data_IF_145965003181
#
_entry.id   IF_145965003181
#
_cell.length_a   1.000
_cell.length_b   1.000
_cell.length_c   1.000
_cell.angle_alpha   90.00
_cell.angle_beta   90.00
_cell.angle_gamma   90.00
#
_symmetry.space_group_name_H-M   'P 1'
#
loop_
_entity.id
_entity.type
_entity.pdbx_description
1 polymer ?
#
# COMPACT_ATOMS: atom_id res chain seq x y z
N UNK A 1 -11.92 -22.45 -14.90
CA UNK A 1 -12.55 -24.40 -15.82
C UNK A 1 -11.92 -24.92 -14.87
N UNK A 2 -12.54 -26.55 -14.81
CA UNK A 2 -12.56 -27.21 -14.07
C UNK A 2 -11.42 -28.03 -14.85
N UNK A 3 -10.87 -27.67 -15.96
CA UNK A 3 -9.84 -28.63 -16.43
C UNK A 3 -8.06 -27.68 -16.42
N UNK A 4 -8.37 -26.77 -15.92
CA UNK A 4 -7.33 -25.75 -15.86
C UNK A 4 -6.82 -26.17 -14.21
N UNK A 5 -5.48 -26.70 -13.98
CA UNK A 5 -4.82 -26.55 -12.83
C UNK A 5 -4.17 -25.00 -12.53
N UNK A 6 -3.71 -24.60 -11.57
CA UNK A 6 -3.33 -23.44 -10.55
C UNK A 6 -2.19 -23.83 -9.90
N UNK A 7 -0.74 -23.89 -9.82
CA UNK A 7 0.40 -23.82 -8.96
C UNK A 7 0.66 -22.24 -8.86
N UNK A 8 0.73 -22.40 -7.26
CA UNK A 8 1.25 -20.76 -6.59
C UNK A 8 2.84 -21.25 -5.73
N UNK A 9 3.72 -20.03 -6.64
CA UNK A 9 4.70 -20.40 -5.99
C UNK A 9 5.38 -19.17 -5.16
N UNK A 10 5.41 -19.09 -4.18
CA UNK A 10 5.99 -18.05 -2.97
C UNK A 10 7.33 -17.77 -3.30
N UNK A 11 7.76 -16.65 -3.62
CA UNK A 11 9.16 -16.00 -3.71
C UNK A 11 9.22 -15.00 -2.97
N UNK A 12 10.45 -15.35 -1.98
CA UNK A 12 10.93 -14.33 -0.29
C UNK A 12 11.47 -13.15 -1.36
N UNK A 13 10.62 -12.23 -0.69
CA UNK A 13 10.94 -10.50 -1.32
C UNK A 13 12.32 -9.80 -0.51
N UNK A 14 12.35 -10.88 0.68
CA UNK A 14 13.32 -9.87 1.42
C UNK A 14 13.89 -10.91 2.65
N UNK A 15 15.48 -10.97 2.94
CA UNK A 15 15.49 -11.75 3.94
C UNK A 15 14.91 -11.29 5.47
N UNK A 16 15.44 -12.17 6.65
CA UNK A 16 14.78 -11.73 7.76
C UNK A 16 15.20 -10.03 8.66
N UNK A 17 16.17 -9.45 8.03
CA UNK A 17 16.53 -8.37 8.30
C UNK A 17 15.88 -7.00 7.06
N UNK A 18 14.95 -7.69 6.47
CA UNK A 18 14.23 -7.04 5.53
C UNK A 18 14.85 -6.49 4.13
N UNK A 19 16.23 -6.86 4.10
CA UNK A 19 16.83 -6.49 2.72
C UNK A 19 16.25 -7.11 1.68
N UNK A 20 15.94 -6.70 0.70
CA UNK A 20 15.97 -7.46 -1.28
C UNK A 20 16.86 -8.15 -1.02
N UNK A 21 15.65 -9.58 -1.88
CA UNK A 21 16.36 -10.50 -2.00
C UNK A 21 17.03 -10.93 -3.58
N UNK A 22 18.05 -10.97 -4.38
CA UNK A 22 17.45 -11.48 -6.23
C UNK A 22 16.90 -12.32 -6.13
N UNK A 23 15.60 -12.45 -6.96
CA UNK A 23 14.73 -13.63 -7.37
C UNK A 23 15.06 -14.39 -8.67
N UNK A 24 15.60 -13.01 -9.60
CA UNK A 24 15.98 -13.59 -11.16
C UNK A 24 16.01 -14.64 -11.64
N UNK A 25 16.87 -15.03 -10.98
CA UNK A 25 17.38 -17.02 -11.18
C UNK A 25 16.23 -17.75 -10.85
N UNK A 26 15.52 -17.12 -9.86
CA UNK A 26 14.46 -18.22 -9.51
C UNK A 26 13.40 -18.22 -10.47
N UNK A 27 13.50 -16.87 -10.32
CA UNK A 27 12.02 -16.98 -11.57
C UNK A 27 12.54 -17.45 -12.88
N UNK A 28 13.27 -16.84 -13.20
CA UNK A 28 13.76 -17.78 -15.02
C UNK A 28 13.83 -19.23 -14.66
N UNK A 29 14.10 -19.84 -13.70
CA UNK A 29 14.02 -21.24 -13.50
C UNK A 29 12.63 -21.49 -13.75
N UNK A 30 12.00 -21.27 -12.63
CA UNK A 30 10.68 -21.71 -12.48
C UNK A 30 9.47 -21.46 -14.03
N UNK A 31 9.61 -20.63 -14.94
CA UNK A 31 9.35 -20.06 -16.32
C UNK A 31 9.48 -21.22 -17.56
N UNK A 32 10.89 -21.87 -17.01
CA UNK A 32 11.68 -22.61 -18.22
C UNK A 32 11.32 -24.06 -17.73
N UNK A 33 11.05 -24.56 -15.82
CA UNK A 33 10.60 -25.41 -16.26
C UNK A 33 9.22 -26.08 -16.29
N UNK A 34 8.81 -24.55 -16.16
CA UNK A 34 6.65 -24.80 -17.07
C UNK A 34 6.55 -24.10 -18.55
N UNK A 35 7.33 -24.68 -19.81
CA UNK A 35 7.42 -24.18 -21.06
C UNK A 35 5.86 -24.01 -21.10
N UNK A 36 4.16 -24.83 -20.94
CA UNK A 36 3.52 -24.84 -21.47
C UNK A 36 2.48 -23.82 -20.48
N UNK A 37 2.81 -23.54 -19.15
CA UNK A 37 1.70 -22.86 -18.12
C UNK A 37 2.10 -21.10 -18.81
N UNK A 38 0.80 -20.65 -18.82
CA UNK A 38 0.57 -19.18 -18.55
C UNK A 38 1.32 -18.75 -17.38
N UNK A 39 2.14 -18.29 -17.34
CA UNK A 39 2.89 -17.84 -16.07
C UNK A 39 2.01 -15.99 -15.50
N UNK A 40 2.09 -15.71 -14.69
CA UNK A 40 1.70 -14.50 -14.15
C UNK A 40 2.64 -14.19 -12.65
N UNK A 41 3.15 -13.35 -13.01
CA UNK A 41 4.37 -12.97 -11.63
C UNK A 41 3.49 -11.82 -10.82
N UNK A 42 3.49 -11.60 -9.55
CA UNK A 42 2.82 -10.85 -8.67
C UNK A 42 3.78 -9.73 -7.68
N UNK A 43 4.04 -8.77 -7.93
CA UNK A 43 4.97 -7.57 -6.75
C UNK A 43 4.41 -6.62 -6.29
N UNK A 44 4.61 -6.37 -4.98
CA UNK A 44 4.35 -5.71 -4.24
C UNK A 44 5.40 -4.39 -3.95
N UNK A 45 5.37 -3.00 -4.75
CA UNK A 45 6.35 -2.36 -4.88
C UNK A 45 5.17 -1.15 -4.05
N UNK A 46 5.93 -0.94 -2.86
CA UNK A 46 5.46 -0.37 -2.23
C UNK A 46 4.56 -0.81 -0.96
N UNK A 47 4.99 -1.47 0.00
CA UNK A 47 4.80 -2.54 0.81
C UNK A 47 3.99 -1.90 2.14
N UNK A 48 3.12 -1.99 2.57
CA UNK A 48 2.53 -1.58 4.44
C UNK A 48 3.35 -0.99 5.03
N UNK A 49 4.93 -0.83 4.51
CA UNK A 49 5.87 0.22 5.24
C UNK A 49 6.17 1.06 4.82
N UNK A 50 5.57 0.64 3.33
CA UNK A 50 6.60 2.05 2.30
C UNK A 50 7.58 1.28 1.36
N UNK A 51 8.00 0.41 1.60
CA UNK A 51 9.70 -0.57 0.95
C UNK A 51 9.14 -0.54 -0.31
N UNK A 52 9.83 -0.55 -1.25
CA UNK A 52 9.89 -0.77 -2.42
C UNK A 52 10.34 -2.24 -2.76
N UNK A 53 9.80 -3.08 -3.58
CA UNK A 53 10.38 -4.40 -4.08
C UNK A 53 10.92 -3.92 -5.42
N UNK A 54 11.89 -4.51 -5.87
CA UNK A 54 12.63 -4.56 -6.91
C UNK A 54 11.80 -5.18 -8.29
N UNK A 55 11.69 -4.00 -9.35
CA UNK A 55 11.17 -4.10 -10.35
C UNK A 55 11.91 -5.22 -11.64
N UNK A 56 13.54 -4.48 -11.32
CA UNK A 56 14.23 -5.32 -11.99
C UNK A 56 13.98 -7.02 -12.71
N UNK A 57 13.30 -7.84 -11.71
CA UNK A 57 12.67 -8.95 -11.91
C UNK A 57 11.81 -9.14 -13.50
N UNK A 58 11.17 -8.32 -13.25
CA UNK A 58 9.90 -8.04 -14.23
C UNK A 58 10.57 -7.97 -15.70
N UNK A 59 10.81 -9.41 -16.51
CA UNK A 59 11.18 -9.89 -17.50
C UNK A 59 9.71 -9.36 -18.58
N UNK A 60 10.22 -7.88 -19.15
CA UNK A 60 9.09 -7.49 -20.41
C UNK A 60 9.28 -8.28 -21.35
N UNK A 61 10.24 -8.52 -21.81
CA UNK A 61 10.25 -9.55 -23.28
C UNK A 61 9.55 -11.06 -23.14
N UNK A 62 9.39 -11.38 -22.14
CA UNK A 62 8.53 -12.87 -21.77
C UNK A 62 7.05 -12.52 -21.85
N UNK A 63 6.39 -13.97 -22.17
CA UNK A 63 4.94 -14.03 -22.15
C UNK A 63 4.43 -13.73 -20.96
N UNK A 64 5.07 -14.06 -19.69
CA UNK A 64 4.84 -13.56 -18.83
C UNK A 64 4.03 -12.56 -18.39
N UNK A 65 2.95 -12.60 -17.61
CA UNK A 65 1.59 -11.40 -17.35
C UNK A 65 2.07 -11.09 -15.87
N UNK A 66 2.43 -10.04 -15.53
CA UNK A 66 3.01 -9.16 -14.68
C UNK A 66 2.17 -7.94 -14.07
N UNK A 67 1.56 -8.44 -12.93
CA UNK A 67 1.05 -7.29 -12.12
C UNK A 67 1.63 -6.54 -11.10
N UNK A 68 1.93 -5.45 -10.57
CA UNK A 68 2.44 -4.92 -9.76
C UNK A 68 1.51 -3.83 -8.96
N UNK A 69 1.41 -4.48 -7.43
CA UNK A 69 0.60 -3.97 -6.68
C UNK A 69 1.30 -2.17 -5.91
N UNK A 70 0.86 -1.53 -6.46
CA UNK A 70 0.91 -0.26 -6.10
C UNK A 70 0.03 0.58 -5.03
N UNK A 71 -0.80 -0.72 -4.08
CA UNK A 71 -1.64 0.06 -3.51
C UNK A 71 -1.94 1.32 -2.25
N UNK A 72 -0.44 1.38 -1.97
CA UNK A 72 0.22 2.65 -1.42
C UNK A 72 -0.06 3.45 -1.81
N UNK A 73 -0.22 3.57 -3.68
CA UNK A 73 -0.06 4.96 -4.25
C UNK A 73 0.64 6.29 -3.85
N UNK A 74 2.13 5.72 -3.32
CA UNK A 74 2.82 6.52 -2.65
C UNK A 74 4.25 6.63 -3.79
N UNK A 75 3.48 7.29 -5.02
CA UNK A 75 5.01 7.12 -6.31
C UNK A 75 4.04 7.73 -7.39
N UNK A 76 5.38 8.37 -7.94
CA UNK A 76 5.20 8.92 -8.86
C UNK A 76 3.91 8.73 -10.32
N UNK A 77 3.64 9.22 -10.89
CA UNK A 77 2.53 8.80 -12.22
C UNK A 77 3.90 9.02 -13.19
N UNK A 78 4.68 8.99 -13.39
CA UNK A 78 5.43 8.38 -14.44
C UNK A 78 6.16 6.73 -13.68
N UNK A 79 6.03 6.59 -12.81
CA UNK A 79 6.04 5.06 -13.06
C UNK A 79 4.75 4.36 -13.12
N UNK A 80 4.44 4.49 -12.85
CA UNK A 80 2.49 3.72 -13.47
C UNK A 80 2.58 3.92 -15.00
N UNK A 81 2.90 4.90 -15.60
CA UNK A 81 3.17 5.14 -16.67
C UNK A 81 4.02 4.16 -17.54
N UNK A 82 5.27 3.73 -17.44
CA UNK A 82 6.72 3.46 -17.46
C UNK A 82 6.18 1.88 -17.19
N UNK A 83 4.90 1.33 -16.18
CA UNK A 83 4.64 0.29 -16.30
C UNK A 83 3.87 -0.37 -17.35
N UNK A 84 2.92 0.77 -17.43
CA UNK A 84 1.86 0.11 -18.61
C UNK A 84 2.44 0.65 -19.84
N UNK A 85 3.20 0.86 -20.31
CA UNK A 85 4.37 1.32 -21.37
C UNK A 85 4.95 -0.53 -22.05
N UNK A 86 5.43 -0.75 -20.71
CA UNK A 86 5.85 -2.24 -20.77
C UNK A 86 5.02 -3.46 -20.71
N UNK A 87 3.88 -3.48 -20.58
CA UNK A 87 2.92 -4.28 -20.32
C UNK A 87 2.74 -4.88 -19.27
N UNK A 88 2.85 -3.93 -17.90
CA UNK A 88 2.56 -4.56 -16.64
C UNK A 88 1.20 -3.95 -16.28
N UNK A 89 0.52 -5.22 -15.52
CA UNK A 89 -0.63 -4.48 -15.04
C UNK A 89 -0.37 -3.73 -14.05
N UNK A 90 -1.03 -2.78 -13.20
CA UNK A 90 -1.14 -2.13 -12.27
C UNK A 90 -2.41 -2.00 -11.39
N UNK A 91 -1.97 -2.35 -9.90
CA UNK A 91 -3.64 -2.02 -9.35
C UNK A 91 -3.16 -1.41 -8.13
N UNK A 92 -4.14 -0.28 -8.15
CA UNK A 92 -4.33 0.83 -7.32
C UNK A 92 -5.47 1.04 -6.51
N UNK A 93 -5.37 1.78 -5.37
CA UNK A 93 -6.65 2.19 -4.50
C UNK A 93 -6.35 3.70 -3.73
N UNK A 94 -7.43 4.19 -3.54
CA UNK A 94 -7.75 5.23 -3.96
C UNK A 94 -7.84 5.65 -2.15
N UNK A 95 -7.75 4.56 -1.74
CA UNK A 95 -8.48 4.53 -0.56
C UNK A 95 -6.87 4.37 0.94
N UNK A 96 -5.95 4.75 0.92
CA UNK A 96 -4.97 5.03 1.20
C UNK A 96 -4.22 6.19 1.59
N UNK A 97 -3.37 7.00 0.17
CA UNK A 97 -2.55 7.65 0.64
C UNK A 97 -3.62 8.88 0.29
N UNK A 98 -4.67 8.91 -1.05
CA UNK A 98 -5.38 9.48 -1.01
C UNK A 98 -6.69 9.58 -0.53
N UNK A 99 -6.91 8.95 0.93
CA UNK A 99 -7.65 8.77 1.76
C UNK A 99 -8.86 8.63 1.63
N UNK A 100 -9.56 7.85 0.73
CA UNK A 100 -10.64 8.03 0.04
C UNK A 100 -11.21 6.73 0.98
N UNK A 101 -12.61 6.28 1.10
CA UNK A 101 -13.20 5.20 1.39
C UNK A 101 -12.91 4.21 1.18
N UNK A 102 -12.74 2.90 2.18
CA UNK A 102 -11.79 1.38 2.03
C UNK A 102 -13.27 0.91 1.02
N UNK A 103 -12.55 0.09 0.42
CA UNK A 103 -12.62 -0.66 -0.89
C UNK A 103 -12.81 0.28 -1.94
N UNK A 104 -12.31 1.37 -2.78
CA UNK A 104 -11.66 1.59 -3.66
C UNK A 104 -10.28 1.37 -4.43
N UNK A 105 -10.85 0.34 -4.93
CA UNK A 105 -9.40 -0.60 -6.07
C UNK A 105 -9.73 -0.53 -7.52
N UNK A 106 -8.56 -0.31 -8.25
CA UNK A 106 -9.09 -0.51 -9.79
C UNK A 106 -7.69 -0.92 -9.98
N UNK A 107 -7.84 -1.83 -11.53
CA UNK A 107 -6.51 -2.88 -11.91
C UNK A 107 -6.42 -1.73 -13.23
N UNK A 108 -5.79 -1.31 -13.69
CA UNK A 108 -4.88 -0.78 -15.27
C UNK A 108 -4.67 -1.26 -15.57
N UNK A 109 -4.59 -2.18 -16.89
CA UNK A 109 -4.85 -3.08 -18.70
C UNK A 109 -4.32 -2.38 -18.99
N UNK A 110 -2.45 -2.70 -19.54
CA UNK A 110 -2.10 -2.06 -20.54
C UNK A 110 -2.80 -2.61 -21.86
N UNK A 111 -2.65 -1.90 -22.89
CA UNK A 111 -3.04 -2.10 -24.24
C UNK A 111 -2.33 -3.61 -24.86
N UNK A 112 -1.11 -3.84 -24.40
CA UNK A 112 -0.89 -4.74 -24.93
C UNK A 112 -1.37 -6.39 -24.91
N UNK A 113 -2.24 -6.17 -23.72
CA UNK A 113 -2.76 -7.29 -23.93
C UNK A 113 -4.31 -7.56 -23.41
N UNK A 114 -5.20 -6.19 -24.09
CA UNK A 114 -6.20 -6.08 -24.70
C UNK A 114 -6.70 -7.40 -25.74
N UNK A 115 -5.69 -7.71 -26.42
CA UNK A 115 -6.49 -8.78 -27.40
C UNK A 115 -6.62 -10.38 -27.13
N UNK A 116 -5.73 -10.20 -25.98
CA UNK A 116 -5.42 -11.56 -25.25
C UNK A 116 -6.97 -11.59 -24.57
N UNK A 117 -6.51 -10.82 -23.71
CA UNK A 117 -8.24 -10.55 -22.64
C UNK A 117 -9.37 -10.52 -23.68
N UNK A 118 -9.53 -9.92 -24.63
CA UNK A 118 -10.86 -10.04 -25.75
C UNK A 118 -11.26 -11.92 -25.70
N UNK A 119 -10.53 -12.56 -26.17
CA UNK A 119 -10.11 -13.94 -26.41
C UNK A 119 -10.85 -14.86 -24.99
N UNK A 120 -10.81 -14.27 -23.85
CA UNK A 120 -11.58 -15.21 -22.48
C UNK A 120 -12.49 -15.58 -22.53
N UNK A 121 -12.82 -17.00 -22.78
CA UNK A 121 -14.28 -17.20 -22.47
C UNK A 121 -15.33 -16.52 -21.72
N UNK A 122 -16.28 -16.03 -21.71
CA UNK A 122 -16.91 -15.16 -21.17
C UNK A 122 -18.04 -16.23 -20.40
N UNK A 123 -18.21 -17.77 -20.33
CA UNK A 123 -18.68 -18.03 -19.54
C UNK A 123 -18.20 -18.63 -18.16
N UNK A 124 -16.69 -17.98 -17.81
CA UNK A 124 -15.45 -18.14 -16.60
C UNK A 124 -16.54 -16.99 -15.75
N UNK A 125 -16.92 -15.89 -16.33
CA UNK A 125 -17.28 -14.65 -15.62
C UNK A 125 -18.70 -14.69 -14.91
N UNK A 126 -19.78 -15.79 -15.63
CA UNK A 126 -21.21 -15.64 -15.62
C UNK A 126 -21.52 -16.18 -13.60
N UNK A 127 -20.68 -17.28 -13.54
CA UNK A 127 -21.07 -17.66 -12.34
C UNK A 127 -20.93 -16.02 -11.20
N UNK A 128 -19.92 -15.29 -11.39
CA UNK A 128 -19.85 -14.14 -10.54
C UNK A 128 -20.52 -12.78 -10.76
N UNK A 129 -21.80 -12.76 -11.19
CA UNK A 129 -22.33 -11.90 -11.49
C UNK A 129 -22.86 -11.25 -10.17
N UNK A 130 -22.97 -12.14 -9.34
CA UNK A 130 -23.79 -11.62 -7.98
C UNK A 130 -22.20 -10.74 -7.46
N UNK A 131 -21.14 -10.67 -7.96
CA UNK A 131 -19.59 -9.79 -7.28
C UNK A 131 -19.62 -8.42 -8.34
N UNK A 132 -19.69 -9.00 -9.72
CA UNK A 132 -19.52 -8.20 -10.68
C UNK A 132 -20.30 -7.67 -11.71
N UNK A 133 -20.20 -6.46 -11.77
CA UNK A 133 -21.07 -5.87 -12.92
C UNK A 133 -20.47 -5.72 -14.43
N UNK A 134 -21.18 -5.51 -15.45
CA UNK A 134 -20.68 -5.48 -16.69
C UNK A 134 -19.28 -3.67 -16.42
N UNK A 135 -19.76 -2.98 -15.99
CA UNK A 135 -19.06 -1.92 -15.80
C UNK A 135 -17.43 -1.78 -14.73
N UNK A 136 -17.65 -3.16 -14.12
CA UNK A 136 -16.14 -3.88 -13.50
C UNK A 136 -15.47 -4.57 -14.17
N UNK A 137 -15.45 -4.77 -15.15
CA UNK A 137 -14.62 -5.15 -16.42
C UNK A 137 -14.57 -4.40 -17.75
N UNK A 138 -13.56 -3.89 -18.10
CA UNK A 138 -12.89 -2.73 -19.56
C UNK A 138 -13.80 -3.06 -20.47
N UNK A 139 -13.83 -2.04 -21.22
CA UNK A 139 -14.86 -1.43 -22.41
C UNK A 139 -14.77 -2.64 -23.80
N UNK A 140 -13.21 -2.85 -23.35
CA UNK A 140 -12.73 -3.93 -24.70
C UNK A 140 -13.37 -5.17 -24.67
N UNK A 141 -13.81 -5.57 -23.39
CA UNK A 141 -13.79 -7.00 -23.28
C UNK A 141 -15.55 -7.50 -23.07
N UNK A 142 -16.26 -6.62 -24.48
CA UNK A 142 -17.42 -7.26 -24.84
C UNK A 142 -18.31 -8.37 -24.13
N UNK A 143 -17.71 -9.25 -24.60
CA UNK A 143 -18.66 -10.47 -24.13
C UNK A 143 -18.35 -11.22 -23.24
N UNK A 144 -17.26 -10.82 -22.41
CA UNK A 144 -17.42 -10.23 -20.68
C UNK A 144 -18.47 -9.67 -20.11
N UNK A 145 -19.03 -8.68 -20.91
CA UNK A 145 -19.36 -7.04 -20.25
C UNK A 145 -21.12 -7.78 -20.66
N UNK A 146 -21.25 -8.74 -21.51
CA UNK A 146 -22.87 -9.07 -21.67
C UNK A 146 -23.37 -10.10 -21.16
N UNK A 147 -22.05 -10.70 -20.36
CA UNK A 147 -22.57 -11.92 -19.57
C UNK A 147 -22.32 -11.50 -18.20
N UNK A 148 -22.71 -10.08 -17.80
CA UNK A 148 -22.60 -9.49 -16.49
C UNK A 148 -23.84 -8.16 -16.54
N UNK A 149 -24.38 -8.72 -15.05
CA UNK A 149 -25.44 -7.35 -15.14
C UNK A 149 -25.11 -6.32 -15.13
N UNK A 150 -25.79 -5.49 -15.89
CA UNK A 150 -25.70 -4.00 -16.50
C UNK A 150 -25.87 -3.37 -15.09
N UNK A 151 -25.54 -3.48 -13.79
CA UNK A 151 -25.92 -2.59 -12.77
C UNK A 151 -24.83 -2.22 -11.91
N UNK A 152 -24.66 -0.59 -11.81
CA UNK A 152 -23.60 0.19 -11.78
C UNK A 152 -23.34 0.17 -10.12
N UNK A 153 -22.26 0.30 -9.71
CA UNK A 153 -21.94 0.29 -8.30
C UNK A 153 -21.83 1.46 -7.67
N UNK A 154 -23.09 2.19 -7.70
CA UNK A 154 -22.90 3.51 -7.21
C UNK A 154 -21.74 3.70 -5.98
N UNK A 155 -21.37 2.57 -5.22
CA UNK A 155 -20.91 2.95 -3.72
C UNK A 155 -19.57 2.47 -4.27
N UNK A 156 -19.31 2.01 -5.43
CA UNK A 156 -17.73 1.97 -5.64
C UNK A 156 -17.52 3.37 -6.39
N UNK A 157 -18.32 3.98 -7.47
CA UNK A 157 -18.15 4.92 -7.92
C UNK A 157 -18.10 6.27 -7.18
N UNK A 158 -19.07 6.29 -6.10
CA UNK A 158 -19.21 7.71 -5.06
C UNK A 158 -17.36 7.39 -4.27
N UNK A 159 -17.01 6.31 -3.98
CA UNK A 159 -15.64 6.52 -3.59
C UNK A 159 -14.04 6.85 -4.80
N UNK A 160 -14.30 6.09 -5.62
CA UNK A 160 -13.58 6.73 -6.89
C UNK A 160 -13.56 8.60 -6.95
N UNK A 161 -15.26 9.51 -7.07
CA UNK A 161 -15.04 9.84 -7.33
C UNK A 161 -14.69 10.97 -5.82
N UNK A 162 -14.51 10.53 -5.11
CA UNK A 162 -13.91 10.99 -3.68
C UNK A 162 -12.47 11.23 -4.26
N UNK A 163 -11.76 10.04 -4.73
CA UNK A 163 -10.68 9.55 -4.62
C UNK A 163 -10.03 10.21 -5.77
N UNK A 164 -10.68 10.75 -6.70
CA UNK A 164 -10.31 11.37 -7.74
C UNK A 164 -9.82 12.89 -7.48
N UNK A 165 -11.09 13.42 -6.56
CA UNK A 165 -11.18 15.31 -6.17
C UNK A 165 -10.08 15.24 -5.71
N UNK A 166 -9.53 14.15 -4.43
CA UNK A 166 -8.38 14.82 -3.47
C UNK A 166 -6.78 13.98 -4.70
N UNK A 167 -6.99 13.19 -5.90
CA UNK A 167 -5.40 13.21 -6.12
C UNK A 167 -5.76 14.44 -7.73
N UNK A 168 -6.81 15.22 -8.25
CA UNK A 168 -7.06 16.38 -9.20
C UNK A 168 -6.15 17.70 -7.77
N UNK A 169 -6.90 17.66 -6.65
CA UNK A 169 -6.66 18.75 -6.02
C UNK A 169 -4.73 18.54 -5.55
N UNK A 170 -4.15 17.40 -5.65
CA UNK A 170 -2.65 16.85 -4.93
C UNK A 170 -2.07 16.96 -6.51
N UNK A 171 -2.43 16.87 -7.11
CA UNK A 171 -1.54 16.93 -8.82
C UNK A 171 -1.42 18.98 -8.95
N UNK A 172 -2.22 19.84 -8.38
CA UNK A 172 -1.99 20.47 -8.18
C UNK A 172 -0.32 21.28 -8.14
N UNK A 173 0.62 20.37 -6.92
CA UNK A 173 1.72 20.87 -6.52
C UNK A 173 2.07 19.75 -7.14
N UNK A 174 4.15 20.18 -7.51
CA UNK A 174 4.94 19.67 -8.25
C UNK A 174 5.55 18.48 -7.26
N UNK A 175 5.89 17.73 -8.00
CA UNK A 175 6.43 16.32 -7.01
C UNK A 175 7.76 16.87 -6.02
N UNK A 176 8.57 18.04 -6.81
CA UNK A 176 9.85 18.48 -5.84
C UNK A 176 8.75 19.11 -4.68
N UNK A 177 8.15 19.71 -4.61
CA UNK A 177 6.84 20.38 -3.88
C UNK A 177 6.59 19.15 -2.19
N UNK A 178 6.02 18.74 -3.13
CA UNK A 178 5.28 17.46 -2.36
C UNK A 178 6.64 16.51 -1.26
N UNK A 179 7.26 16.43 -2.42
CA UNK A 179 8.36 15.64 -1.16
C UNK A 179 9.25 16.28 -0.08
N UNK A 180 9.32 17.98 -0.67
CA UNK A 180 9.44 18.52 0.82
C UNK A 180 8.93 18.31 1.54
N UNK A 181 7.84 19.01 1.55
CA UNK A 181 6.89 18.70 2.83
C UNK A 181 6.79 17.31 3.64
N UNK A 182 7.23 16.62 2.22
CA UNK A 182 6.72 14.93 3.38
C UNK A 182 8.14 14.72 4.09
N UNK A 183 8.87 15.26 3.25
CA UNK A 183 10.38 14.80 3.90
C UNK A 183 10.35 15.53 5.41
N UNK A 184 10.12 16.87 5.06
CA UNK A 184 10.43 17.93 6.48
C UNK A 184 9.26 17.27 7.48
N UNK A 185 8.44 16.97 6.99
CA UNK A 185 6.93 15.86 8.38
C UNK A 185 7.94 15.04 8.81
N UNK A 186 8.62 13.89 7.68
CA UNK A 186 9.66 12.77 8.25
C UNK A 186 10.21 13.09 9.31
N UNK A 187 11.56 13.81 8.75
CA UNK A 187 12.92 14.59 9.91
C UNK A 187 12.13 14.99 11.23
N UNK A 188 10.26 15.44 11.20
CA UNK A 188 10.05 16.17 12.53
C UNK A 188 9.64 15.08 13.12
N UNK A 189 9.02 14.02 12.59
CA UNK A 189 8.58 12.73 13.27
C UNK A 189 9.66 11.89 13.97
N UNK A 190 10.61 11.46 12.87
CA UNK A 190 11.73 11.08 13.33
C UNK A 190 13.17 11.60 14.38
N UNK A 191 12.77 12.50 14.22
CA UNK A 191 13.19 13.61 15.21
C UNK A 191 12.58 13.39 16.92
N UNK A 192 11.73 13.25 16.76
CA UNK A 192 10.76 12.89 18.01
C UNK A 192 10.68 11.92 18.68
N UNK A 193 10.76 10.70 17.77
CA UNK A 193 10.65 9.49 18.17
C UNK A 193 11.82 9.24 18.98
N UNK A 194 13.52 9.64 17.71
CA UNK A 194 14.85 9.74 18.84
C UNK A 194 14.67 10.24 19.48
N UNK A 195 14.38 11.18 20.38
CA UNK A 195 14.19 11.77 21.96
C UNK A 195 13.27 10.84 22.87
N UNK A 196 12.87 9.53 22.49
CA UNK A 196 13.03 8.44 23.92
C UNK A 196 13.05 7.47 23.37
N UNK A 197 13.58 6.63 24.39
CA UNK A 197 14.22 5.03 25.06
C UNK A 197 13.02 4.70 24.34
N UNK A 198 12.02 4.55 24.20
CA UNK A 198 10.62 3.65 23.87
C UNK A 198 10.56 3.44 22.58
N UNK A 199 11.32 4.42 21.93
CA UNK A 199 11.21 4.10 19.96
C UNK A 199 12.75 3.72 19.43
N UNK A 200 12.84 2.93 18.52
CA UNK A 200 13.52 2.81 17.82
C UNK A 200 13.13 2.79 16.10
N UNK A 201 13.72 3.46 15.32
CA UNK A 201 13.23 3.57 14.00
C UNK A 201 14.11 2.07 13.07
N UNK A 202 13.36 1.99 12.78
CA UNK A 202 13.30 0.57 11.56
C UNK A 202 14.42 1.45 10.71
N UNK A 203 15.49 0.30 10.65
CA UNK A 203 16.55 0.65 9.38
C UNK A 203 15.97 1.23 7.89
N UNK A 204 16.60 2.20 7.56
CA UNK A 204 16.57 2.97 6.39
C UNK A 204 16.52 1.82 5.30
N UNK A 205 15.18 1.55 4.71
CA UNK A 205 15.11 0.52 3.66
C UNK A 205 15.11 1.32 2.64
N UNK A 206 14.88 0.77 1.69
CA UNK A 206 14.27 1.72 -0.11
C UNK A 206 13.33 1.90 0.30
N UNK A 207 12.60 2.97 0.27
CA UNK A 207 11.26 3.61 0.85
C UNK A 207 10.52 4.20 -0.82
N UNK A 208 9.43 3.90 -1.22
CA UNK A 208 9.14 4.51 -2.30
C UNK A 208 9.21 6.33 -2.03
N UNK A 209 8.91 6.49 -0.77
CA UNK A 209 9.23 7.74 0.10
C UNK A 209 9.27 8.18 1.23
N UNK A 210 8.94 9.50 1.81
CA UNK A 210 9.61 9.41 3.63
C UNK A 210 8.03 9.50 3.70
N UNK A 211 6.93 9.18 3.30
CA UNK A 211 5.40 9.52 3.79
C UNK A 211 5.11 8.32 4.95
N UNK A 212 6.00 7.43 5.10
CA UNK A 212 5.47 6.24 6.14
C UNK A 212 7.01 5.67 7.18
N UNK A 213 6.75 5.84 8.22
CA UNK A 213 7.78 6.15 9.31
C UNK A 213 7.44 4.85 9.68
N UNK A 214 8.32 3.84 9.93
CA UNK A 214 8.06 2.77 10.97
C UNK A 214 9.51 2.54 11.78
N UNK A 215 8.72 2.31 12.69
CA UNK A 215 9.63 2.36 14.02
C UNK A 215 9.04 1.08 15.13
N UNK A 216 10.09 0.76 16.27
CA UNK A 216 9.76 -0.67 17.24
C UNK A 216 9.88 0.56 18.39
N UNK A 217 8.90 -0.15 19.22
CA UNK A 217 8.11 0.41 20.70
C UNK A 217 9.04 -0.64 21.70
N UNK A 218 9.38 -0.14 22.37
CA UNK A 218 10.75 -0.38 23.49
C UNK A 218 10.31 -0.44 24.84
N UNK A 219 10.02 -1.29 25.51
CA UNK A 219 9.78 -0.79 27.18
C UNK A 219 10.58 -1.92 28.18
N UNK A 220 11.14 -1.00 28.90
CA UNK A 220 12.17 -1.49 30.16
C UNK A 220 13.03 -2.50 29.25
N UNK A 221 13.64 -2.16 28.07
CA UNK A 221 14.94 -2.32 27.22
C UNK A 221 14.82 -3.58 26.31
N UNK A 222 13.06 -4.09 26.08
CA UNK A 222 12.99 -5.40 25.34
C UNK A 222 12.18 -4.53 24.22
N UNK A 223 12.14 -5.35 22.63
CA UNK A 223 11.00 -4.78 22.30
C UNK A 223 9.89 -5.76 21.98
N UNK A 224 8.95 -5.08 22.06
CA UNK A 224 7.45 -5.19 22.12
C UNK A 224 7.22 -6.39 21.13
N UNK A 225 6.81 -7.44 21.27
CA UNK A 225 6.36 -8.38 20.03
C UNK A 225 4.98 -8.16 18.81
N UNK A 226 4.73 -8.79 18.22
CA UNK A 226 3.53 -8.63 17.36
C UNK A 226 2.39 -8.34 17.67
N UNK A 227 2.02 -9.52 18.67
CA UNK A 227 1.05 -9.66 19.60
C UNK A 227 0.92 -8.13 21.07
N UNK A 228 1.69 -7.80 21.20
CA UNK A 228 1.10 -7.25 22.33
C UNK A 228 1.49 -5.75 21.54
N UNK A 229 2.18 -5.54 20.20
CA UNK A 229 2.01 -4.58 19.75
C UNK A 229 0.08 -4.36 19.27
N UNK A 230 -0.06 -5.47 18.90
CA UNK A 230 -1.85 -5.35 18.31
C UNK A 230 -2.62 -5.27 19.46
N UNK A 231 -1.96 -5.34 20.50
CA UNK A 231 -3.62 -4.92 22.03
C UNK A 231 -2.90 -3.62 22.56
N UNK A 232 -1.78 -2.76 21.98
CA UNK A 232 -1.29 -1.67 21.94
C UNK A 232 -2.31 -0.96 21.03
N UNK A 233 -1.82 -1.18 19.73
CA UNK A 233 -2.86 -0.64 18.37
C UNK A 233 -4.13 -0.67 18.81
N UNK A 234 -4.81 -1.55 19.51
CA UNK A 234 -6.15 -2.03 19.66
C UNK A 234 -6.81 -1.14 20.91
N UNK A 235 -6.04 -0.90 21.86
CA UNK A 235 -6.10 -0.04 23.27
C UNK A 235 -5.93 1.29 22.66
N UNK A 236 -4.85 2.20 22.30
CA UNK A 236 -5.24 3.36 21.67
C UNK A 236 -6.01 3.16 20.70
N UNK A 237 -6.15 2.74 19.67
CA UNK A 237 -7.77 3.01 18.42
C UNK A 237 -9.03 3.35 18.81
N UNK A 238 -9.34 2.01 20.12
CA UNK A 238 -10.58 2.13 20.43
C UNK A 238 -10.57 3.03 21.50
N UNK A 239 -9.82 3.91 22.62
CA UNK A 239 -10.04 4.71 23.23
C UNK A 239 -10.34 6.42 22.74
N UNK A 240 -10.98 6.88 23.68
CA UNK A 240 -11.10 8.53 23.27
C UNK A 240 -10.03 9.20 23.74
N UNK A 241 -9.45 10.11 23.14
CA UNK A 241 -8.10 11.10 23.39
C UNK A 241 -8.41 12.70 23.11
N UNK A 242 -8.27 12.99 24.11
CA UNK A 242 -8.46 14.50 24.24
C UNK A 242 -7.45 15.32 23.56
N UNK A 243 -7.73 16.83 22.92
CA UNK A 243 -6.35 17.72 22.89
C UNK A 243 -6.17 17.38 21.24
N UNK A 244 -6.55 16.66 20.37
CA UNK A 244 -6.14 16.99 18.87
C UNK A 244 -7.18 18.11 17.95
N UNK A 245 -5.45 18.51 17.45
CA UNK A 245 -5.95 19.73 16.75
C UNK A 245 -7.49 19.42 15.84
N UNK A 246 -8.28 20.12 15.28
CA UNK A 246 -9.35 19.53 14.83
C UNK A 246 -10.59 18.64 15.44
N UNK A 247 -10.57 18.90 17.06
CA UNK A 247 -11.51 18.22 17.60
C UNK A 247 -11.88 16.75 17.09
N UNK A 248 -10.70 15.49 16.84
CA UNK A 248 -10.86 14.37 16.87
C UNK A 248 -10.56 13.54 17.67
N UNK A 249 -11.74 12.47 18.82
CA UNK A 249 -11.33 11.85 19.94
C UNK A 249 -10.90 10.32 19.85
N UNK A 250 -10.57 9.91 18.44
CA UNK A 250 -10.25 8.85 18.21
C UNK A 250 -9.15 8.79 16.99
N UNK A 251 -8.26 8.20 17.24
CA UNK A 251 -6.92 8.23 16.68
C UNK A 251 -6.36 7.10 15.81
N UNK A 252 -5.79 6.80 14.86
CA UNK A 252 -5.42 5.96 14.06
C UNK A 252 -4.42 5.64 13.09
N UNK A 253 -3.20 4.68 13.74
CA UNK A 253 -2.16 4.61 12.74
C UNK A 253 -1.72 3.27 12.17
N UNK A 254 -0.68 3.20 11.66
CA UNK A 254 -0.34 1.63 10.91
C UNK A 254 -0.60 0.93 11.49
N UNK A 255 -1.48 -0.04 11.20
CA UNK A 255 -1.55 -1.69 12.27
C UNK A 255 -0.11 -2.05 12.06
N UNK A 256 0.17 -2.90 13.22
CA UNK A 256 1.65 -3.63 13.43
C UNK A 256 2.29 -4.29 11.84
N UNK A 257 3.68 -4.39 11.70
CA UNK A 257 3.71 -5.58 11.06
C UNK A 257 4.86 -6.30 11.51
N UNK A 258 4.96 -7.26 11.06
CA UNK A 258 6.97 -8.55 11.46
C UNK A 258 6.91 -8.34 10.06
N UNK A 259 8.40 -8.33 10.63
CA UNK A 259 9.57 -8.73 9.16
C UNK A 259 10.76 -9.91 9.91
N UNK A 260 10.48 -11.12 9.60
CA UNK A 260 11.47 -11.93 10.62
C UNK A 260 10.62 -11.81 12.22
N UNK A 261 11.83 -11.43 13.22
CA UNK A 261 11.46 -11.63 14.84
C UNK A 261 11.28 -10.15 14.70
N UNK A 262 11.66 -8.52 13.80
CA UNK A 262 10.90 -7.85 14.13
C UNK A 262 9.73 -6.89 13.94
N UNK A 263 9.23 -7.00 15.01
CA UNK A 263 7.72 -5.95 14.95
C UNK A 263 7.60 -4.76 15.17
N UNK A 264 6.75 -4.05 14.38
CA UNK A 264 6.93 -2.63 14.32
C UNK A 264 5.53 -1.74 14.26
N UNK A 265 5.53 -0.61 14.54
CA UNK A 265 3.95 0.21 14.11
C UNK A 265 4.29 0.95 12.81
N UNK A 266 3.69 1.76 12.44
CA UNK A 266 3.92 2.87 11.80
C UNK A 266 2.92 4.09 11.91
N UNK A 267 3.95 5.51 11.18
CA UNK A 267 2.97 6.44 11.24
C UNK A 267 2.81 6.76 9.61
N UNK A 268 2.22 7.54 9.15
CA UNK A 268 1.83 7.66 8.04
C UNK A 268 1.48 9.02 7.56
N UNK A 269 1.54 9.72 6.60
CA UNK A 269 1.24 11.42 6.03
C UNK A 269 0.59 10.21 4.75
N UNK A 270 -1.00 11.10 4.70
CA UNK A 270 -1.58 11.49 3.40
C UNK A 270 -1.70 12.12 2.55
N UNK A 271 -2.39 12.35 1.33
CA UNK A 271 -2.44 13.34 0.47
C UNK A 271 -2.92 14.86 1.31
N UNK A 272 -4.15 14.80 1.61
CA UNK A 272 -5.10 16.03 2.01
C UNK A 272 -4.12 16.49 2.89
N UNK A 273 -3.25 16.07 3.78
CA UNK A 273 -2.36 16.44 5.29
C UNK A 273 -1.49 17.13 4.06
N UNK A 274 -0.63 16.26 3.23
CA UNK A 274 0.34 17.16 2.87
C UNK A 274 0.00 18.29 1.63
N UNK A 275 -1.06 18.62 1.54
CA UNK A 275 -1.75 19.58 0.39
C UNK A 275 -2.44 20.83 1.90
N UNK A 276 -2.79 20.00 2.97
CA UNK A 276 -3.01 20.99 3.26
C UNK A 276 -1.59 21.67 4.13
N UNK A 277 -0.32 21.16 4.66
CA UNK A 277 0.74 21.54 4.89
C UNK A 277 1.16 22.40 3.71
N UNK A 278 1.58 21.98 2.22
CA UNK A 278 1.84 23.41 1.22
C UNK A 278 0.65 24.60 0.94
N UNK A 279 -0.17 24.32 1.23
CA UNK A 279 -1.63 25.37 1.64
C UNK A 279 -0.82 26.60 2.58
N UNK A 280 -0.36 26.26 3.32
CA UNK A 280 0.28 27.02 4.55
C UNK A 280 1.69 27.42 4.46
N UNK A 281 2.40 26.49 3.98
CA UNK A 281 3.64 27.16 3.42
C UNK A 281 4.15 26.63 5.02
N UNK A 282 3.28 25.71 5.67
CA UNK A 282 4.16 25.45 6.97
C UNK A 282 3.71 23.87 7.39
N UNK A 283 4.59 22.67 8.34
CA UNK A 283 4.46 22.01 8.53
C UNK A 283 4.21 21.55 10.05
N UNK A 284 3.00 21.26 10.43
CA UNK A 284 2.10 21.30 12.20
C UNK A 284 2.48 20.11 12.53
N UNK A 285 3.45 19.44 13.15
CA UNK A 285 3.46 17.95 14.08
C UNK A 285 2.89 17.69 15.30
N UNK A 286 1.94 19.22 15.68
CA UNK A 286 1.43 18.75 17.24
C UNK A 286 0.43 17.42 17.14
N UNK A 287 -0.32 17.17 16.40
CA UNK A 287 -0.77 15.67 16.47
C UNK A 287 -0.27 14.38 16.31
N UNK A 288 0.99 14.81 15.54
CA UNK A 288 1.96 13.69 15.40
C UNK A 288 2.88 13.39 16.72
N UNK A 289 3.30 14.41 17.20
CA UNK A 289 3.74 14.58 18.83
C UNK A 289 2.96 14.40 19.68
N UNK A 290 1.71 14.74 19.84
CA UNK A 290 0.72 13.94 20.66
C UNK A 290 0.59 12.69 20.72
N UNK A 291 0.34 12.39 19.44
CA UNK A 291 -0.19 11.01 18.88
C UNK A 291 1.03 9.40 19.88
N UNK A 292 2.91 10.28 19.50
CA UNK A 292 3.74 9.34 20.07
C UNK A 292 3.89 9.38 21.24
N UNK A 293 3.41 10.67 21.95
CA UNK A 293 3.71 10.45 23.29
C UNK A 293 2.70 9.57 23.82
N UNK A 294 0.99 9.05 23.61
CA UNK A 294 -0.29 9.08 23.88
C UNK A 294 0.73 7.13 23.49
N UNK A 295 1.02 7.06 22.52
CA UNK A 295 1.90 5.50 22.29
C UNK A 295 2.93 5.63 23.07
N UNK A 296 3.41 6.25 23.92
CA UNK A 296 4.74 5.73 24.76
C UNK A 296 3.86 5.60 26.04
N UNK A 297 3.03 6.60 26.55
CA UNK A 297 2.48 6.33 27.46
C UNK A 297 1.38 5.36 27.62
N UNK A 298 1.01 4.34 27.04
CA UNK A 298 0.12 2.98 26.65
C UNK A 298 0.85 2.45 27.04
N UNK A 299 2.27 2.29 26.30
CA UNK A 299 3.09 0.81 26.20
C UNK A 299 3.78 0.58 27.87
N UNK A 300 4.24 1.92 28.10
CA UNK A 300 4.81 1.92 29.84
C UNK A 300 3.47 1.11 30.71
N UNK A 301 2.21 1.66 30.47
CA UNK A 301 1.26 1.46 31.70
C UNK A 301 0.77 0.16 30.93
N UNK A 302 0.74 -0.52 29.51
CA UNK A 302 0.37 -1.81 29.77
C UNK A 302 1.75 -3.09 29.74
N UNK A 303 2.91 -2.53 29.88
CA UNK A 303 3.90 -3.44 29.98
C UNK A 303 4.92 -3.05 30.40
N UNK A 304 4.99 -1.89 31.11
CA UNK A 304 6.01 -1.31 31.70
C UNK A 304 6.06 -2.34 33.33
N UNK A 305 5.69 -2.65 34.00
CA UNK A 305 5.12 -4.12 34.89
C UNK A 305 5.48 -2.82 36.34
N UNK A 306 4.49 -2.99 37.45
CA UNK A 306 4.93 -2.36 38.58
C UNK A 306 6.27 -2.99 39.10
#
# INVERSE_FOLDING_TARGET
DPNTTSEVHYLDARDADGNILDRTGAIHELIANNPDASVVGSLVFGSKSGIKDDLNVIDTDSETMWVVDLCQFRVDHSLIHNLLEKGVMVMLTGSKFFQAPPFCAAMLVPRKWSERLKQVDASIIAPYGALFSAYDVPWFMENMREHLPKKENKALRLRWEIALDEMSAYSYWSTKQTDDIISRWAMGVMSKLETSDSFKLMPDQLKTNMSIISFQVWVNGRALDNDQLKDLFKAITTSTHEGFIGGKDRVFFGQPVQYGEKSFIRLAIGAFTVRAFLEKDAVDLTNDYRLINIIESFAQEMFGGK
#
